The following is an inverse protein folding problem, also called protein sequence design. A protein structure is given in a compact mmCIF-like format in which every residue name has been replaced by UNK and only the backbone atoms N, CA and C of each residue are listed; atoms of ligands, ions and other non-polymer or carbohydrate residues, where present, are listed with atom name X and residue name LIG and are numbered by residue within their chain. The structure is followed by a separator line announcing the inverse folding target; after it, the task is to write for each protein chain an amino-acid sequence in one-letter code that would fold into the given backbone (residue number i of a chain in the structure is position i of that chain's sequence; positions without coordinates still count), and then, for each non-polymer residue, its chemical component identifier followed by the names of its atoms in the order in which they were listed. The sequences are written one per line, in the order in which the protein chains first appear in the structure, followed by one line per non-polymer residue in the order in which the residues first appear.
data_IF_671088712074
#
_entry.id   IF_671088712074
#
_cell.length_a   1.000
_cell.length_b   1.000
_cell.length_c   1.000
_cell.angle_alpha   90.00
_cell.angle_beta   90.00
_cell.angle_gamma   90.00
#
_symmetry.space_group_name_H-M   'P 1'
#
loop_
_entity.id
_entity.type
_entity.pdbx_description
1 polymer ?
#
# COMPACT_ATOMS: atom_id res chain seq x y z
N UNK A 1 5.97 16.44 -18.34
CA UNK A 1 4.51 16.62 -18.55
C UNK A 1 4.00 15.27 -18.29
N UNK A 2 2.75 16.14 -17.56
CA UNK A 2 1.85 15.67 -16.85
C UNK A 2 0.28 15.75 -17.54
N UNK A 3 0.49 14.17 -18.34
CA UNK A 3 -0.55 14.15 -18.91
C UNK A 3 -2.10 13.54 -18.02
N UNK A 4 -2.80 14.61 -18.78
CA UNK A 4 -4.78 14.09 -17.71
C UNK A 4 -5.16 13.16 -18.75
N UNK A 5 -5.37 11.77 -18.12
CA UNK A 5 -5.83 11.29 -18.82
C UNK A 5 -7.65 11.38 -18.79
N UNK A 6 -8.32 11.26 -19.90
CA UNK A 6 -9.28 10.97 -20.47
C UNK A 6 -10.05 9.94 -20.22
N UNK A 7 -9.88 9.02 -20.71
CA UNK A 7 -10.60 7.90 -20.91
C UNK A 7 -10.26 6.96 -19.61
N UNK A 8 -11.69 6.98 -19.13
CA UNK A 8 -12.30 6.05 -18.28
C UNK A 8 -11.99 4.35 -18.55
N UNK A 9 -11.72 3.36 -17.53
CA UNK A 9 -11.90 2.42 -17.28
C UNK A 9 -12.94 1.78 -18.11
N UNK A 10 -13.61 0.77 -18.79
CA UNK A 10 -15.08 0.10 -18.79
C UNK A 10 -15.24 -0.26 -17.72
N UNK A 11 -14.93 -1.04 -17.09
CA UNK A 11 -15.08 -1.89 -15.68
C UNK A 11 -14.26 -1.62 -14.47
N UNK A 12 -14.57 -2.20 -13.62
CA UNK A 12 -13.36 -2.39 -12.49
C UNK A 12 -12.40 -3.65 -12.54
N UNK A 13 -11.28 -3.74 -13.01
CA UNK A 13 -10.61 -4.74 -13.00
C UNK A 13 -10.41 -5.94 -11.50
N UNK A 14 -10.26 -6.71 -11.60
CA UNK A 14 -9.95 -7.30 -10.36
C UNK A 14 -9.05 -7.16 -9.31
N UNK A 15 -9.24 -7.44 -8.30
CA UNK A 15 -8.51 -6.74 -7.20
C UNK A 15 -8.71 -5.22 -6.91
N UNK A 16 -9.31 -4.67 -7.58
CA UNK A 16 -9.35 -3.07 -7.45
C UNK A 16 -10.22 -3.00 -6.09
N UNK A 17 -10.22 -2.09 -5.36
CA UNK A 17 -11.08 -1.53 -4.08
C UNK A 17 -11.79 -0.53 -4.57
N UNK A 18 -13.12 -0.43 -4.95
CA UNK A 18 -14.05 0.75 -5.07
C UNK A 18 -13.34 1.76 -3.82
N UNK A 19 -12.81 3.25 -4.09
CA UNK A 19 -12.90 4.13 -2.89
C UNK A 19 -13.78 4.69 -2.49
N UNK A 20 -13.82 5.59 -3.62
CA UNK A 20 -15.42 6.35 -3.92
C UNK A 20 -16.01 6.48 -5.17
N UNK A 21 -17.16 7.04 -5.18
CA UNK A 21 -17.88 7.39 -6.50
C UNK A 21 -17.63 9.11 -6.66
N UNK A 22 -17.70 9.78 -7.65
CA UNK A 22 -17.63 11.14 -8.00
C UNK A 22 -18.76 11.34 -9.67
N UNK A 23 -18.72 12.93 -9.63
CA UNK A 23 -19.22 13.23 -10.50
C UNK A 23 -18.21 13.48 -12.10
N UNK A 24 -17.64 13.41 -11.47
CA UNK A 24 -16.53 13.89 -13.18
C UNK A 24 -15.16 12.94 -12.34
N UNK A 25 -14.14 13.26 -13.72
CA UNK A 25 -12.62 12.86 -13.65
C UNK A 25 -11.79 14.27 -12.86
N UNK A 26 -12.71 14.80 -12.00
CA UNK A 26 -11.81 16.19 -11.62
C UNK A 26 -10.96 15.85 -10.48
N UNK A 27 -11.45 14.32 -9.50
CA UNK A 27 -11.14 13.71 -8.31
C UNK A 27 -10.19 13.10 -9.07
N UNK A 28 -10.45 12.40 -9.63
CA UNK A 28 -8.94 11.26 -10.04
C UNK A 28 -7.95 12.76 -10.97
N UNK A 29 -7.73 12.96 -11.24
CA UNK A 29 -6.96 14.58 -11.74
C UNK A 29 -6.22 14.95 -10.61
N UNK A 30 -6.97 15.47 -9.36
CA UNK A 30 -6.45 15.89 -8.56
C UNK A 30 -5.85 14.81 -7.22
N UNK A 31 -6.31 13.41 -7.36
CA UNK A 31 -4.93 12.72 -6.63
C UNK A 31 -3.71 12.82 -7.48
N UNK A 32 -3.89 12.36 -8.82
CA UNK A 32 -2.63 12.00 -9.71
C UNK A 32 -1.69 13.88 -9.40
N UNK A 33 -2.12 15.03 -9.62
CA UNK A 33 -1.71 16.10 -9.08
C UNK A 33 -1.14 16.42 -7.42
N UNK A 34 -2.17 15.72 -6.62
CA UNK A 34 -1.45 15.65 -5.65
C UNK A 34 -0.32 14.84 -5.05
N UNK A 35 -0.78 13.65 -5.68
CA UNK A 35 0.75 13.13 -5.37
C UNK A 35 2.01 13.31 -6.33
N UNK A 36 1.71 13.96 -7.33
CA UNK A 36 2.81 14.66 -7.93
C UNK A 36 3.82 15.72 -7.26
N UNK A 37 2.75 16.40 -6.79
CA UNK A 37 3.17 17.53 -5.82
C UNK A 37 3.85 17.29 -4.32
N UNK A 38 3.00 15.93 -4.36
CA UNK A 38 4.11 15.38 -2.81
C UNK A 38 4.81 14.98 -3.03
N UNK A 39 5.93 14.75 -4.47
CA UNK A 39 7.08 14.24 -4.40
C UNK A 39 6.78 12.69 -5.29
N UNK A 40 5.48 12.35 -5.37
CA UNK A 40 5.48 10.59 -5.22
C UNK A 40 5.77 10.76 -6.97
N UNK A 41 6.20 9.44 -7.63
CA UNK A 41 6.03 8.93 -8.51
C UNK A 41 4.72 8.50 -9.46
N UNK A 42 3.91 9.06 -10.88
CA UNK A 42 3.08 9.12 -10.99
C UNK A 42 2.92 8.45 -12.61
N UNK A 43 3.32 6.68 -12.81
CA UNK A 43 3.44 6.10 -14.41
C UNK A 43 2.15 5.58 -14.66
N UNK A 44 2.03 5.46 -15.92
CA UNK A 44 1.33 4.51 -16.83
C UNK A 44 1.27 3.14 -16.44
N UNK A 45 0.71 2.37 -15.80
CA UNK A 45 0.78 1.05 -15.90
C UNK A 45 1.62 0.42 -17.74
N UNK A 46 2.54 -0.54 -17.65
CA UNK A 46 2.97 -0.97 -18.84
C UNK A 46 2.14 -2.22 -19.55
N UNK A 47 2.12 -1.29 -20.83
CA UNK A 47 0.93 -2.07 -22.03
C UNK A 47 -0.51 -0.68 -22.04
N UNK A 48 -0.44 -0.02 -21.19
CA UNK A 48 -1.39 0.95 -21.14
C UNK A 48 -1.39 2.21 -21.77
N UNK A 49 -2.85 2.60 -22.32
CA UNK A 49 -2.74 3.77 -23.17
C UNK A 49 -2.50 5.20 -22.56
N UNK A 50 -1.77 6.02 -22.74
CA UNK A 50 -1.52 7.29 -21.79
C UNK A 50 -2.89 7.78 -21.25
N UNK A 51 -4.20 7.72 -22.46
CA UNK A 51 -5.33 8.60 -22.43
C UNK A 51 -6.02 7.87 -21.34
N UNK A 52 -5.44 6.09 -21.12
CA UNK A 52 -6.38 5.75 -20.12
C UNK A 52 -6.52 5.98 -18.27
N UNK A 53 -7.36 6.11 -17.92
CA UNK A 53 -7.56 6.99 -16.56
C UNK A 53 -6.99 5.95 -15.72
N UNK A 54 -5.86 4.93 -15.94
CA UNK A 54 -5.15 4.13 -14.59
C UNK A 54 -3.79 4.63 -14.26
N UNK A 55 -3.40 4.47 -13.50
CA UNK A 55 -1.82 4.99 -12.77
C UNK A 55 -1.34 4.52 -11.62
N UNK A 56 -0.24 3.92 -11.83
CA UNK A 56 0.77 3.38 -10.78
C UNK A 56 1.29 4.68 -10.18
N UNK A 57 1.06 4.68 -8.55
CA UNK A 57 1.65 5.48 -7.88
C UNK A 57 2.38 5.04 -6.62
N UNK A 58 3.71 5.36 -6.66
CA UNK A 58 4.48 4.93 -5.81
C UNK A 58 5.81 6.09 -4.88
N UNK A 59 6.14 5.81 -4.33
CA UNK A 59 7.66 6.54 -2.96
C UNK A 59 6.69 7.33 -1.62
N UNK A 60 5.37 6.95 -1.63
CA UNK A 60 5.00 7.04 -0.23
C UNK A 60 5.58 5.70 0.75
N UNK A 61 5.50 5.96 1.95
CA UNK A 61 6.15 5.12 2.90
C UNK A 61 4.96 5.63 4.44
N UNK A 62 5.11 4.88 5.03
CA UNK A 62 4.14 5.20 6.10
C UNK A 62 4.85 4.89 7.36
N UNK A 63 5.61 5.67 8.10
CA UNK A 63 6.93 4.91 9.27
C UNK A 63 5.40 4.40 10.36
N UNK A 64 6.16 4.07 11.39
CA UNK A 64 5.16 3.00 12.64
C UNK A 64 3.75 2.71 12.13
N UNK A 65 4.01 1.62 10.97
CA UNK A 65 3.01 0.72 10.10
C UNK A 65 2.70 -0.24 11.18
N UNK A 66 3.63 -0.65 12.08
CA UNK A 66 3.18 -2.43 12.74
C UNK A 66 1.91 -3.15 13.28
N UNK A 67 1.24 -1.89 13.63
CA UNK A 67 -0.62 -2.54 13.43
C UNK A 67 -1.27 -2.69 12.51
N UNK A 68 -0.30 -2.67 10.96
CA UNK A 68 -1.05 -3.03 10.20
C UNK A 68 -0.26 -4.29 9.62
N UNK A 69 0.67 -4.95 10.21
CA UNK A 69 1.01 -6.18 9.82
C UNK A 69 0.41 -7.38 10.59
N UNK A 70 -0.01 -8.47 9.39
CA UNK A 70 -0.66 -9.40 9.30
C UNK A 70 0.26 -10.45 10.38
N UNK A 71 -0.11 -10.25 11.94
CA UNK A 71 0.97 -11.26 12.67
C UNK A 71 0.34 -13.15 12.46
N UNK A 72 -1.04 -13.12 12.02
CA UNK A 72 -1.79 -14.63 11.87
C UNK A 72 -0.96 -14.88 10.95
N UNK A 73 -0.27 -14.39 9.88
CA UNK A 73 0.39 -14.89 8.71
C UNK A 73 1.58 -15.10 9.12
N UNK A 74 2.13 -13.87 9.75
CA UNK A 74 3.73 -14.26 10.47
C UNK A 74 3.49 -15.29 11.35
N UNK A 75 2.95 -15.62 12.58
CA UNK A 75 2.55 -16.86 13.46
C UNK A 75 2.55 -17.93 12.50
N UNK A 76 1.67 -18.22 11.73
CA UNK A 76 1.53 -19.35 10.42
C UNK A 76 2.75 -20.20 10.03
N UNK A 77 3.46 -18.82 9.27
CA UNK A 77 5.09 -19.28 9.14
C UNK A 77 6.34 -19.60 10.53
N UNK A 78 5.84 -19.23 11.23
CA UNK A 78 6.44 -19.68 12.40
C UNK A 78 6.62 -21.20 13.26
N UNK A 79 5.16 -21.35 12.75
CA UNK A 79 4.84 -23.09 12.99
C UNK A 79 5.71 -23.91 12.01
N UNK A 80 5.63 -23.36 10.96
CA UNK A 80 6.42 -24.11 9.73
C UNK A 80 7.60 -24.03 9.76
N UNK A 81 8.63 -23.41 10.51
CA UNK A 81 9.94 -23.04 10.47
C UNK A 81 10.23 -22.27 11.82
N UNK A 82 11.17 -22.89 12.86
CA UNK A 82 11.30 -22.76 14.03
C UNK A 82 12.49 -21.30 14.01
N UNK A 83 12.13 -20.10 14.51
CA UNK A 83 12.90 -19.42 14.67
C UNK A 83 13.61 -18.50 15.56
N UNK A 84 14.77 -18.47 16.09
CA UNK A 84 15.32 -18.23 17.73
C UNK A 84 14.88 -16.37 18.29
N UNK A 85 14.63 -15.51 16.96
CA UNK A 85 14.87 -14.52 17.33
C UNK A 85 13.63 -13.87 18.47
N UNK A 86 14.00 -13.04 19.96
CA UNK A 86 13.58 -12.85 20.47
C UNK A 86 11.85 -11.93 20.45
N UNK A 87 11.80 -10.99 19.61
CA UNK A 87 10.22 -10.99 18.75
C UNK A 87 9.28 -11.65 18.54
N UNK A 88 10.07 -13.14 17.96
CA UNK A 88 9.71 -13.81 17.19
C UNK A 88 9.15 -15.25 18.17
N UNK A 89 9.70 -14.72 19.29
CA UNK A 89 9.28 -16.39 20.64
C UNK A 89 8.09 -15.74 21.64
N UNK A 90 8.63 -13.80 21.37
CA UNK A 90 7.59 -13.48 21.99
C UNK A 90 5.99 -13.63 21.50
N UNK A 91 6.06 -13.54 20.09
CA UNK A 91 4.96 -13.45 19.43
C UNK A 91 4.34 -15.07 19.59
N UNK A 92 4.99 -16.15 19.75
CA UNK A 92 4.79 -17.71 19.52
C UNK A 92 4.11 -18.13 21.29
N UNK A 93 4.61 -16.52 21.97
CA UNK A 93 4.49 -17.08 23.76
C UNK A 93 3.03 -15.90 23.62
N UNK A 94 2.35 -15.06 22.41
CA UNK A 94 1.08 -14.53 22.19
C UNK A 94 1.03 -13.13 22.54
N UNK A 95 2.01 -12.63 22.58
CA UNK A 95 2.40 -11.14 22.76
C UNK A 95 3.56 -10.61 21.31
N UNK A 96 2.46 -9.94 20.27
CA UNK A 96 2.58 -8.98 19.28
C UNK A 96 3.77 -8.00 19.78
N UNK A 97 3.37 -7.65 20.54
CA UNK A 97 4.37 -5.91 20.69
C UNK A 97 5.96 -6.06 20.65
N UNK A 98 6.55 -6.89 20.62
CA UNK A 98 8.02 -6.97 20.25
C UNK A 98 8.17 -7.02 19.11
N UNK A 99 7.36 -7.86 18.32
CA UNK A 99 7.55 -7.63 16.73
C UNK A 99 7.07 -6.60 16.27
N UNK A 100 6.10 -5.78 16.85
CA UNK A 100 5.51 -4.46 16.21
C UNK A 100 6.78 -3.26 16.43
N UNK A 101 7.43 -3.50 17.74
CA UNK A 101 8.47 -2.58 18.11
C UNK A 101 9.66 -2.41 17.00
N UNK A 102 10.12 -3.83 16.72
CA UNK A 102 11.56 -4.08 16.12
C UNK A 102 10.74 -3.47 14.26
N UNK A 103 9.28 -3.73 14.11
CA UNK A 103 8.91 -3.42 12.79
C UNK A 103 8.84 -2.26 12.77
N UNK A 104 8.54 -0.90 13.69
CA UNK A 104 8.47 0.22 13.49
C UNK A 104 10.08 0.66 13.85
N UNK A 105 11.01 0.39 14.49
CA UNK A 105 11.88 0.61 14.49
C UNK A 105 12.85 0.95 12.80
N UNK A 106 12.71 -0.61 12.37
CA UNK A 106 13.75 -0.86 11.05
C UNK A 106 12.55 -0.82 10.07
N UNK A 107 11.69 -0.47 9.96
CA UNK A 107 10.81 -0.78 8.64
C UNK A 107 9.58 0.49 8.19
N UNK A 108 9.60 0.36 7.47
CA UNK A 108 8.48 1.45 6.76
C UNK A 108 7.36 0.41 5.85
N UNK A 109 5.91 1.02 5.86
CA UNK A 109 5.13 0.57 4.96
C UNK A 109 5.20 1.22 3.98
N UNK A 110 5.45 0.69 2.30
CA UNK A 110 5.61 1.18 1.04
C UNK A 110 4.15 1.21 0.98
N UNK A 111 3.46 2.25 0.51
CA UNK A 111 2.32 2.38 0.08
C UNK A 111 2.03 2.91 -1.37
N UNK A 112 2.74 1.28 -2.10
CA UNK A 112 2.07 1.82 -3.63
C UNK A 112 0.80 1.01 -3.94
N UNK A 113 0.30 2.07 -4.81
CA UNK A 113 -0.52 1.33 -5.47
C UNK A 113 -1.32 1.93 -6.50
N UNK A 114 -2.36 1.25 -7.73
CA UNK A 114 -2.56 1.51 -8.99
C UNK A 114 -3.72 2.06 -8.79
N UNK A 115 -3.94 4.07 -9.21
CA UNK A 115 -5.30 4.26 -9.02
C UNK A 115 -5.73 4.50 -10.61
N UNK A 116 -6.98 3.93 -10.65
CA UNK A 116 -8.16 4.07 -11.55
C UNK A 116 -9.34 4.63 -11.20
N UNK A 117 -9.73 4.98 -12.55
CA UNK A 117 -11.57 5.89 -12.61
C UNK A 117 -12.55 5.09 -13.94
N UNK A 118 -13.32 4.35 -13.41
CA UNK A 118 -14.22 3.58 -14.10
C UNK A 118 -15.67 4.25 -14.96
N UNK A 119 -16.03 3.95 -15.98
CA UNK A 119 -16.76 4.57 -16.83
C UNK A 119 -18.68 4.60 -15.90
N UNK A 120 -18.47 3.74 -15.01
CA UNK A 120 -19.48 3.79 -14.05
C UNK A 120 -19.11 4.82 -12.69
N UNK A 121 -17.96 5.75 -12.99
CA UNK A 121 -17.42 7.33 -12.36
C UNK A 121 -16.74 6.39 -10.82
N UNK A 122 -16.61 5.11 -10.58
CA UNK A 122 -15.78 4.91 -9.28
C UNK A 122 -14.58 5.45 -9.68
N UNK A 123 -13.82 5.68 -8.21
CA UNK A 123 -12.47 5.81 -8.30
C UNK A 123 -12.44 4.31 -7.59
N UNK A 124 -11.14 3.73 -7.89
CA UNK A 124 -10.76 2.13 -7.21
C UNK A 124 -9.35 2.53 -7.71
N UNK A 125 -8.83 1.80 -6.35
CA UNK A 125 -7.62 1.45 -6.36
C UNK A 125 -7.20 0.02 -6.02
N UNK A 126 -5.71 -0.35 -6.87
CA UNK A 126 -5.52 -1.54 -6.78
C UNK A 126 -4.31 -1.76 -5.75
N UNK A 127 -4.09 -1.69 -4.08
CA UNK A 127 -2.93 -1.88 -3.21
C UNK A 127 -2.11 -2.75 -3.78
N UNK A 128 -0.58 -2.43 -3.50
CA UNK A 128 0.73 -3.17 -3.40
C UNK A 128 1.36 -2.66 -2.33
N UNK A 129 0.93 -2.49 -0.87
CA UNK A 129 1.91 -2.49 0.41
C UNK A 129 2.46 -3.37 0.88
N UNK A 130 3.58 -3.18 0.94
CA UNK A 130 4.55 -4.16 1.25
C UNK A 130 5.44 -2.91 2.17
N UNK A 131 5.97 -4.32 3.79
CA UNK A 131 7.10 -3.43 4.10
C UNK A 131 8.33 -3.81 3.61
N UNK A 132 9.29 -2.65 4.08
CA UNK A 132 10.31 -2.31 3.57
C UNK A 132 11.85 -1.85 4.53
N UNK A 133 13.00 -2.28 4.64
CA UNK A 133 13.40 -1.44 5.56
C UNK A 133 14.03 -0.34 5.41
N UNK A 134 14.34 0.76 6.50
CA UNK A 134 14.44 1.75 6.33
C UNK A 134 16.12 1.40 5.71
N UNK A 135 16.49 0.81 7.07
CA UNK A 135 17.75 0.92 6.54
C UNK A 135 18.45 -0.79 6.61
N UNK A 136 19.18 -1.07 5.30
CA UNK A 136 19.24 -2.36 4.95
C UNK A 136 20.17 -3.08 5.69
N UNK A 137 19.95 -4.43 6.15
CA UNK A 137 20.84 -5.05 7.15
C UNK A 137 20.79 -4.70 8.63
N UNK A 138 20.03 -3.70 8.98
CA UNK A 138 19.69 -2.82 10.53
C UNK A 138 19.07 -4.07 11.52
N UNK A 139 17.99 -4.95 10.61
CA UNK A 139 17.19 -5.23 11.49
C UNK A 139 17.81 -6.94 11.05
N UNK A 140 17.52 -7.65 12.39
CA UNK A 140 17.97 -9.21 12.63
C UNK A 140 16.38 -10.26 12.13
N UNK A 141 15.76 -9.46 12.27
CA UNK A 141 14.74 -10.32 11.41
C UNK A 141 15.10 -11.38 10.26
N UNK A 142 14.39 -12.38 10.40
CA UNK A 142 14.43 -13.11 9.70
C UNK A 142 14.29 -12.75 7.61
N UNK A 143 14.97 -13.12 6.73
CA UNK A 143 14.65 -12.29 5.35
C UNK A 143 13.65 -13.19 5.00
N UNK A 144 13.04 -14.27 5.53
CA UNK A 144 12.12 -14.92 5.07
C UNK A 144 10.53 -14.65 5.34
N UNK A 145 11.25 -14.02 6.68
CA UNK A 145 9.77 -13.49 7.55
C UNK A 145 8.21 -12.93 6.49
N UNK A 146 7.29 -13.34 5.91
CA UNK A 146 6.47 -12.54 5.47
C UNK A 146 6.06 -11.48 5.99
N UNK A 147 6.78 -10.72 6.30
CA UNK A 147 5.57 -9.13 6.34
C UNK A 147 5.39 -8.51 5.48
N UNK A 148 3.36 -8.70 5.57
CA UNK A 148 2.77 -8.18 4.90
C UNK A 148 1.71 -7.58 5.60
N UNK A 149 1.34 -6.36 4.86
CA UNK A 149 0.01 -5.68 5.92
C UNK A 149 -1.03 -6.67 5.67
N UNK A 150 -2.10 -6.96 6.85
CA UNK A 150 -3.19 -7.50 7.20
C UNK A 150 -4.26 -6.91 5.98
N UNK A 151 -5.28 -7.44 5.67
CA UNK A 151 -6.47 -7.13 4.85
C UNK A 151 -7.47 -5.86 5.39
N UNK A 152 -7.16 -5.07 4.64
CA UNK A 152 -7.05 -3.67 4.64
C UNK A 152 -8.70 -3.13 4.29
N UNK A 153 -9.79 -3.02 5.19
CA UNK A 153 -11.10 -2.05 4.67
C UNK A 153 -11.00 -1.19 3.86
N UNK A 154 -12.01 -0.66 3.36
CA UNK A 154 -11.97 0.02 2.10
C UNK A 154 -11.75 1.63 2.87
N UNK A 155 -11.98 1.81 4.01
CA UNK A 155 -11.76 3.30 4.10
C UNK A 155 -10.25 3.60 4.75
N UNK A 156 -9.77 2.69 5.54
CA UNK A 156 -8.01 2.01 5.75
C UNK A 156 -7.64 2.71 4.41
N UNK A 157 -8.36 2.33 3.13
CA UNK A 157 -6.93 2.11 1.76
C UNK A 157 -7.42 3.27 1.46
N UNK A 158 -8.41 3.64 1.22
CA UNK A 158 -8.92 5.09 0.88
C UNK A 158 -8.16 6.17 1.88
N UNK A 159 -8.19 6.53 2.99
CA UNK A 159 -7.21 6.83 3.61
C UNK A 159 -5.56 7.00 3.41
N UNK A 160 -5.00 6.18 3.16
CA UNK A 160 -3.88 5.43 2.95
C UNK A 160 -3.63 6.66 1.35
N UNK A 161 -4.32 5.99 0.13
CA UNK A 161 -4.45 6.90 -1.00
C UNK A 161 -4.51 8.15 -0.92
N UNK A 162 -5.25 8.95 -0.11
CA UNK A 162 -5.48 9.87 0.40
C UNK A 162 -4.40 11.06 1.07
N UNK A 163 -3.62 10.41 1.92
CA UNK A 163 -1.95 10.67 2.98
C UNK A 163 -0.96 10.90 1.53
N UNK A 164 -1.26 9.46 0.82
CA UNK A 164 0.36 9.05 -0.35
C UNK A 164 -0.38 10.38 -1.55
N UNK A 165 -1.42 10.83 -1.81
CA UNK A 165 -1.79 12.09 -2.48
C UNK A 165 -1.51 13.43 -1.83
N UNK A 166 -1.19 13.70 -0.47
CA UNK A 166 -1.59 14.91 -0.10
C UNK A 166 -2.74 15.72 0.03
N UNK A 167 -3.45 14.65 -0.19
CA UNK A 167 -5.01 15.00 0.12
C UNK A 167 -5.85 14.87 1.57
N UNK A 168 -5.19 14.77 2.76
CA UNK A 168 -5.68 14.17 4.11
C UNK A 168 -4.29 14.49 4.83
#
# INVERSE_FOLDING_TARGET
MTLKPTRPLPARPAGYVELARYSSLGRFWAYLGGAQRAGREVRSPRGDDPELCRRRVTGYSLPGAALMLDVGRVTQALDDGFETHPALLALLAGDPGPLRAELNAHFELNVNFVLAFTAARDLVARPEFKYAPIVRGLSDLPLSLPLQPRRLGRDEVHLLVQRACGLA
#
